data_IF_342783528339
#
_entry.id   IF_342783528339
#
_cell.length_a   1.000
_cell.length_b   1.000
_cell.length_c   1.000
_cell.angle_alpha   90.00
_cell.angle_beta   90.00
_cell.angle_gamma   90.00
#
_symmetry.space_group_name_H-M   'P 1'
#
loop_
_entity.id
_entity.type
_entity.pdbx_description
1 polymer ?
#
# COMPACT_ATOMS: atom_id res chain seq x y z
N UNK A 1 -1.41 -11.05 3.65
CA UNK A 1 -2.51 -10.92 4.48
C UNK A 1 -2.14 -10.82 5.69
N UNK A 2 -1.27 -11.37 6.82
CA UNK A 2 -1.09 -11.49 7.77
C UNK A 2 -0.83 -9.92 8.36
N UNK A 3 0.20 -9.17 7.60
CA UNK A 3 0.39 -7.74 7.72
C UNK A 3 -0.73 -6.69 7.43
N UNK A 4 -1.57 -7.18 7.08
CA UNK A 4 -2.13 -6.16 6.89
C UNK A 4 -3.04 -6.35 8.47
N UNK A 5 -3.54 -7.45 8.81
CA UNK A 5 -4.28 -7.05 10.24
C UNK A 5 -3.23 -6.67 11.08
N UNK A 6 -2.48 -7.58 11.05
CA UNK A 6 -1.32 -6.95 11.88
C UNK A 6 -1.68 -5.15 12.16
N UNK A 7 -1.44 -4.60 11.11
CA UNK A 7 -1.95 -2.73 10.97
C UNK A 7 -2.66 -2.79 11.12
N UNK A 8 -3.87 -3.18 11.25
CA UNK A 8 -5.07 -2.56 11.79
C UNK A 8 -5.21 -3.20 13.63
N UNK A 9 -4.80 -4.15 13.46
CA UNK A 9 -4.82 -4.50 15.68
C UNK A 9 -4.12 -3.01 16.42
N UNK A 10 -2.57 -2.94 15.27
CA UNK A 10 -1.50 -1.78 15.94
C UNK A 10 -2.61 -0.40 16.57
N UNK A 11 -3.04 -0.05 15.08
CA UNK A 11 -3.64 1.55 15.01
C UNK A 11 -5.15 0.93 15.54
N UNK A 12 -5.87 0.08 15.93
CA UNK A 12 -7.13 0.29 16.95
C UNK A 12 -6.68 0.63 18.81
N UNK A 13 -5.14 0.26 18.69
CA UNK A 13 -4.80 0.34 20.16
C UNK A 13 -5.12 1.95 20.75
N UNK A 14 -5.34 2.34 21.92
CA UNK A 14 -5.44 3.55 22.42
C UNK A 14 -4.93 4.51 22.11
N UNK A 15 -3.55 4.56 22.23
CA UNK A 15 -2.40 5.50 22.07
C UNK A 15 -2.19 5.40 20.70
N UNK A 16 -2.95 4.97 20.01
CA UNK A 16 -3.08 5.73 18.21
C UNK A 16 -4.46 6.78 18.63
N UNK A 17 -3.85 7.87 18.38
CA UNK A 17 -5.07 9.15 18.32
C UNK A 17 -5.73 9.59 16.79
N UNK A 18 -4.56 8.50 15.22
CA UNK A 18 -5.17 9.29 14.33
C UNK A 18 -5.28 7.94 14.30
N UNK A 19 -5.91 6.92 13.74
CA UNK A 19 -5.67 5.64 13.58
C UNK A 19 -6.34 5.61 11.50
N UNK A 20 -6.98 5.98 11.16
CA UNK A 20 -6.62 6.45 9.74
C UNK A 20 -5.78 6.76 8.98
N UNK A 21 -5.08 8.39 9.72
CA UNK A 21 -4.37 8.80 9.25
C UNK A 21 -2.92 8.47 9.62
N UNK A 22 -2.68 7.33 10.08
CA UNK A 22 -1.32 6.17 11.00
C UNK A 22 -1.21 5.43 9.79
N UNK A 23 -2.33 4.33 9.26
CA UNK A 23 -2.25 3.78 8.08
C UNK A 23 -2.67 4.13 6.68
N UNK A 24 -3.12 5.05 6.46
CA UNK A 24 -2.76 6.04 5.26
C UNK A 24 -1.44 5.99 4.98
N UNK A 25 -0.50 6.51 5.98
CA UNK A 25 0.85 6.54 6.13
C UNK A 25 1.76 5.62 6.22
N UNK A 26 1.01 4.77 6.59
CA UNK A 26 2.05 3.05 6.76
C UNK A 26 1.63 2.60 5.22
N UNK A 27 0.46 2.88 4.63
CA UNK A 27 0.47 2.21 3.36
C UNK A 27 1.45 3.21 2.36
N UNK A 28 1.30 4.80 2.22
CA UNK A 28 2.48 5.14 2.05
C UNK A 28 3.63 5.15 1.61
N UNK A 29 4.27 4.64 2.86
CA UNK A 29 5.73 3.94 3.41
C UNK A 29 5.98 2.88 2.43
N UNK A 30 4.79 2.02 2.81
CA UNK A 30 4.54 0.17 1.99
C UNK A 30 4.77 0.56 0.71
N UNK A 31 4.40 1.33 0.35
CA UNK A 31 3.91 1.83 -1.57
C UNK A 31 5.47 2.44 -2.05
N UNK A 32 6.08 3.19 -1.25
CA UNK A 32 7.54 3.45 -1.46
C UNK A 32 8.21 2.39 -1.45
N UNK A 33 8.41 1.77 -0.37
CA UNK A 33 9.17 0.62 -0.17
C UNK A 33 9.10 -0.35 -1.75
N UNK A 34 7.37 -0.59 -1.71
CA UNK A 34 7.50 -1.53 -2.64
C UNK A 34 7.82 -1.52 -4.34
N UNK A 35 8.01 -0.34 -4.78
CA UNK A 35 8.35 0.68 -5.75
C UNK A 35 9.71 0.28 -6.01
N UNK A 36 10.93 1.16 -4.97
CA UNK A 36 12.12 0.97 -4.46
C UNK A 36 12.72 -0.24 -4.76
N UNK A 37 11.92 -1.68 -4.03
CA UNK A 37 11.75 -3.40 -3.79
C UNK A 37 11.73 -3.34 -5.55
N UNK A 38 10.86 -3.04 -6.32
CA UNK A 38 10.30 -3.51 -7.61
C UNK A 38 11.79 -2.77 -8.80
N UNK A 39 12.40 -1.77 -8.06
CA UNK A 39 13.51 -0.88 -9.60
C UNK A 39 14.85 -1.46 -8.89
N UNK A 40 14.89 -1.81 -7.73
CA UNK A 40 16.05 -2.14 -6.92
C UNK A 40 16.25 -3.82 -7.35
N UNK A 41 15.19 -4.49 -7.22
CA UNK A 41 14.92 -6.39 -7.92
C UNK A 41 14.97 -6.57 -9.17
N UNK A 42 14.87 -5.58 -10.15
CA UNK A 42 14.13 -5.38 -11.60
C UNK A 42 14.74 -6.81 -12.18
N UNK A 43 16.18 -6.63 -12.33
CA UNK A 43 16.88 -7.35 -13.21
C UNK A 43 16.97 -8.78 -12.79
N UNK A 44 16.97 -9.11 -11.42
CA UNK A 44 16.66 -10.19 -10.21
C UNK A 44 15.55 -10.98 -11.10
N UNK A 45 14.12 -10.17 -10.62
CA UNK A 45 12.53 -10.70 -10.67
C UNK A 45 12.45 -11.10 -12.29
N UNK A 46 13.37 -11.02 -12.87
CA UNK A 46 12.98 -11.07 -14.76
C UNK A 46 14.07 -11.87 -14.91
N UNK A 47 15.13 -12.44 -14.02
CA UNK A 47 16.30 -13.34 -14.57
C UNK A 47 16.97 -12.75 -16.18
N UNK A 48 17.24 -11.27 -15.96
CA UNK A 48 18.07 -10.41 -17.05
C UNK A 48 17.27 -10.42 -17.97
N UNK A 49 16.22 -10.96 -18.28
CA UNK A 49 15.29 -10.76 -19.11
C UNK A 49 14.06 -9.92 -19.07
N UNK A 50 14.15 -9.01 -19.02
CA UNK A 50 12.90 -7.77 -18.40
C UNK A 50 11.87 -7.54 -19.52
N UNK A 51 10.67 -7.85 -19.12
CA UNK A 51 9.12 -7.81 -19.72
C UNK A 51 9.45 -7.03 -20.69
N UNK A 52 8.45 -7.18 -22.11
CA UNK A 52 9.03 -6.03 -23.35
C UNK A 52 7.34 -5.87 -23.57
N UNK A 53 6.81 -4.75 -23.66
CA UNK A 53 5.81 -4.29 -24.69
C UNK A 53 5.29 -5.32 -26.05
N UNK A 54 4.18 -6.04 -25.91
CA UNK A 54 3.70 -6.81 -27.26
C UNK A 54 3.23 -5.55 -28.42
N UNK A 55 2.44 -6.66 -29.39
CA UNK A 55 1.72 -6.49 -30.60
C UNK A 55 2.03 -5.00 -31.30
N UNK A 56 1.52 -4.07 -31.24
CA UNK A 56 1.63 -2.99 -32.00
C UNK A 56 2.44 -2.11 -31.16
N UNK A 57 3.41 -2.69 -30.38
CA UNK A 57 4.10 -1.48 -29.13
C UNK A 57 5.54 -2.18 -29.35
N UNK A 58 5.39 -3.37 -30.02
CA UNK A 58 6.77 -4.90 -30.06
C UNK A 58 7.77 -4.06 -30.62
N UNK A 59 7.88 -3.01 -31.02
CA UNK A 59 8.99 -2.15 -32.54
C UNK A 59 9.39 -1.21 -31.62
N UNK A 60 9.22 -0.38 -30.27
CA UNK A 60 9.34 0.95 -29.73
C UNK A 60 10.83 -0.03 -29.40
N UNK A 61 11.60 1.47 -28.72
CA UNK A 61 13.01 1.19 -28.55
C UNK A 61 13.18 0.64 -27.69
N UNK A 62 14.05 -0.46 -27.16
CA UNK A 62 14.16 -1.95 -25.58
C UNK A 62 14.25 -0.09 -24.80
N UNK A 63 15.12 1.07 -24.43
CA UNK A 63 15.23 1.26 -23.87
C UNK A 63 14.05 2.11 -22.83
N UNK A 64 13.51 2.95 -24.10
CA UNK A 64 12.37 3.41 -23.68
C UNK A 64 11.04 2.47 -23.05
N UNK A 65 10.93 1.37 -23.56
CA UNK A 65 10.08 0.14 -23.21
C UNK A 65 10.26 -0.12 -21.64
N UNK A 66 11.28 -0.11 -21.06
CA UNK A 66 11.98 -0.30 -20.18
C UNK A 66 11.68 0.76 -18.96
N UNK A 67 12.37 1.91 -19.46
CA UNK A 67 11.50 3.30 -18.52
C UNK A 67 9.84 3.66 -18.46
N UNK A 68 8.91 2.90 -19.40
CA UNK A 68 7.83 2.98 -19.13
C UNK A 68 7.26 1.64 -18.17
N UNK A 69 7.64 0.69 -18.61
CA UNK A 69 7.33 -0.41 -17.48
C UNK A 69 7.73 -0.30 -16.43
N UNK A 70 8.83 0.64 -16.40
CA UNK A 70 9.35 0.67 -14.67
C UNK A 70 9.29 1.89 -14.06
N UNK A 71 8.47 2.95 -14.86
CA UNK A 71 7.52 4.10 -14.34
C UNK A 71 6.07 3.37 -13.81
N UNK A 72 5.97 2.55 -14.73
CA UNK A 72 4.35 2.13 -14.15
C UNK A 72 4.42 1.17 -12.96
N UNK A 73 5.39 0.53 -12.50
CA UNK A 73 5.43 -0.26 -11.25
C UNK A 73 5.94 0.79 -10.31
N UNK A 74 6.55 1.93 -10.70
CA UNK A 74 6.61 3.07 -9.43
C UNK A 74 5.41 3.43 -8.79
N UNK A 75 4.65 3.87 -10.05
CA UNK A 75 2.79 4.45 -10.15
C UNK A 75 2.02 3.49 -9.41
N UNK A 76 1.96 1.80 -9.94
CA UNK A 76 1.17 0.68 -9.55
C UNK A 76 2.11 0.51 -7.88
N UNK A 77 3.03 0.78 -7.54
CA UNK A 77 3.74 0.41 -6.10
C UNK A 77 2.53 1.45 -5.35
N UNK A 78 2.82 2.64 -5.91
CA UNK A 78 2.33 3.97 -4.51
C UNK A 78 0.94 3.65 -5.02
N UNK A 79 0.10 3.48 -5.41
CA UNK A 79 -1.53 3.54 -5.73
C UNK A 79 -1.58 2.41 -4.71
N UNK A 80 -1.13 0.82 -4.85
CA UNK A 80 -1.01 -0.15 -4.35
C UNK A 80 -1.02 -0.13 -2.57
N UNK A 81 0.20 0.74 -2.14
CA UNK A 81 0.19 1.29 -0.90
C UNK A 81 -0.84 2.14 -0.46
N UNK A 82 -0.95 3.13 -1.16
CA UNK A 82 -2.57 3.98 -0.83
C UNK A 82 -3.51 3.46 -0.75
N UNK A 83 -3.50 3.23 -1.45
CA UNK A 83 -4.94 1.98 -1.56
C UNK A 83 -5.59 1.26 -0.11
N UNK A 84 -4.37 0.71 -0.36
CA UNK A 84 -4.34 -0.40 1.41
C UNK A 84 -3.96 0.21 2.59
N UNK A 85 -3.73 1.68 2.39
CA UNK A 85 -3.47 2.14 3.90
C UNK A 85 -5.06 2.85 3.91
N UNK A 86 -5.69 3.22 3.17
CA UNK A 86 -6.92 3.68 3.15
C UNK A 86 -7.90 3.10 3.42
N UNK A 87 -7.87 1.63 2.52
CA UNK A 87 -8.96 0.91 3.30
C UNK A 87 -8.49 0.42 4.70
N UNK A 88 -7.51 -0.33 4.99
CA UNK A 88 -6.75 -0.47 6.08
C UNK A 88 -7.60 0.46 7.48
N UNK A 89 -7.19 2.03 7.13
CA UNK A 89 -7.32 3.31 7.61
C UNK A 89 -9.02 2.95 7.88
N UNK A 90 -9.83 3.04 6.99
CA UNK A 90 -11.51 2.58 7.34
C UNK A 90 -11.60 1.89 7.85
N UNK A 91 -11.26 0.69 8.00
CA UNK A 91 -11.62 -0.34 8.95
C UNK A 91 -11.59 -0.28 10.45
N UNK A 92 -9.96 0.19 10.10
CA UNK A 92 -9.65 0.78 11.91
C UNK A 92 -10.29 1.82 12.14
N UNK A 93 -10.26 2.85 11.64
CA UNK A 93 -11.48 3.82 12.25
C UNK A 93 -13.02 3.39 12.21
N UNK A 94 -13.55 2.90 11.93
CA UNK A 94 -14.83 1.96 12.22
C UNK A 94 -15.07 1.08 13.37
N UNK A 95 -14.04 0.59 13.13
CA UNK A 95 -13.73 -0.15 14.83
C UNK A 95 -13.63 0.57 15.86
N UNK A 96 -12.42 1.73 15.96
CA UNK A 96 -12.33 2.47 17.40
C UNK A 96 -13.19 3.43 17.30
N UNK A 97 -14.53 4.12 16.23
CA UNK A 97 -15.68 4.63 16.57
C UNK A 97 -16.66 3.27 17.14
N UNK A 98 -16.81 2.41 16.82
CA UNK A 98 -17.63 1.44 17.64
C UNK A 98 -17.43 1.61 18.96
N UNK A 99 -16.17 1.06 19.43
CA UNK A 99 -14.90 1.05 20.81
C UNK A 99 -15.88 2.57 21.86
N UNK A 100 -15.61 3.25 20.94
CA UNK A 100 -15.60 5.20 21.66
C UNK A 100 -16.95 5.39 21.83
N UNK A 101 -18.33 4.76 20.70
CA UNK A 101 -19.51 4.74 21.85
C UNK A 101 -19.90 3.87 22.60
N UNK A 102 -19.66 2.57 22.13
CA UNK A 102 -19.85 1.02 23.66
C UNK A 102 -19.39 2.05 24.81
N UNK A 103 -17.69 2.50 24.82
CA UNK A 103 -17.72 3.26 26.39
C UNK A 103 -18.19 4.51 26.91
N UNK A 104 -19.19 5.23 26.05
CA UNK A 104 -20.20 6.04 26.21
C UNK A 104 -21.37 5.57 27.22
N UNK A 105 -21.66 4.40 26.49
CA UNK A 105 -22.76 4.14 26.52
C UNK A 105 -22.90 3.70 28.07
N UNK A 106 -21.57 2.69 28.70
CA UNK A 106 -21.52 2.08 29.64
C UNK A 106 -20.88 2.76 30.90
N UNK A 107 -20.91 4.11 30.94
CA UNK A 107 -20.57 5.48 31.64
C UNK A 107 -21.89 6.00 32.07
N UNK A 108 -23.59 5.61 30.93
CA UNK A 108 -24.24 6.47 31.32
C UNK A 108 -25.18 5.59 32.01
N UNK A 109 -24.99 4.11 32.77
CA UNK A 109 -25.41 3.54 33.22
C UNK A 109 -24.86 3.12 34.90
#
# INVERSE_FOLDING_TARGET
MLPLVAWVVVATRPVVRAPFLALVATGAVHGVLLAATHQLLWTRAFDGAPPRLGDNLAGIDPELQDVVLRGAAVFSGMHTGLALGVLTGAVAWAIVRRQRRAAVQSSSR
#
